data_IF_123105764970
#
_entry.id   IF_123105764970
#
_cell.length_a   1.000
_cell.length_b   1.000
_cell.length_c   1.000
_cell.angle_alpha   90.00
_cell.angle_beta   90.00
_cell.angle_gamma   90.00
#
_symmetry.space_group_name_H-M   'P 1'
#
loop_
_entity.id
_entity.type
_entity.pdbx_description
1 polymer ?
#
# COMPACT_ATOMS: atom_id res chain seq x y z
N UNK A 1 34.05 66.23 -4.65
CA UNK A 1 34.25 65.72 -6.52
C UNK A 1 35.02 65.05 -6.41
N UNK A 2 34.89 63.83 -7.42
CA UNK A 2 35.78 62.94 -7.55
C UNK A 2 36.90 62.01 -6.84
N UNK A 3 36.28 60.61 -6.16
CA UNK A 3 37.12 59.67 -6.08
C UNK A 3 37.01 59.09 -7.48
N UNK A 4 38.65 58.95 -8.07
CA UNK A 4 38.68 58.89 -9.85
C UNK A 4 38.87 56.99 -9.58
N UNK A 5 38.65 56.53 -10.20
CA UNK A 5 39.61 55.30 -11.34
C UNK A 5 39.79 53.69 -10.68
N UNK A 6 38.53 53.76 -10.69
CA UNK A 6 38.67 51.81 -11.33
C UNK A 6 39.62 52.04 -12.36
N UNK A 7 40.82 51.57 -12.49
CA UNK A 7 41.30 50.10 -13.86
C UNK A 7 42.45 49.67 -13.36
N UNK A 8 42.00 47.94 -12.88
CA UNK A 8 42.96 47.49 -13.58
C UNK A 8 42.15 45.95 -13.76
N UNK A 9 42.44 45.86 -15.33
CA UNK A 9 42.02 44.88 -16.14
C UNK A 9 43.22 43.75 -15.60
N UNK A 10 42.84 42.42 -16.26
CA UNK A 10 43.71 41.29 -16.30
C UNK A 10 44.24 40.22 -15.38
N UNK A 11 42.97 38.70 -15.56
CA UNK A 11 43.50 37.90 -14.90
C UNK A 11 42.46 36.42 -15.40
N UNK A 12 42.98 36.43 -16.50
CA UNK A 12 42.75 35.19 -16.95
C UNK A 12 43.15 33.77 -16.09
N UNK A 13 42.37 33.59 -15.61
CA UNK A 13 42.37 31.72 -15.18
C UNK A 13 41.67 30.77 -15.43
N UNK A 14 42.58 29.70 -16.19
CA UNK A 14 42.19 28.29 -16.77
C UNK A 14 41.10 27.79 -15.37
N UNK A 15 40.50 26.59 -15.94
CA UNK A 15 40.15 25.39 -15.97
C UNK A 15 39.80 25.09 -14.12
N UNK A 16 38.51 24.81 -13.76
CA UNK A 16 38.56 23.97 -12.65
C UNK A 16 37.02 22.91 -13.78
N UNK A 17 37.44 22.04 -14.53
CA UNK A 17 36.49 21.15 -14.73
C UNK A 17 36.62 20.03 -13.73
N UNK A 18 35.80 20.16 -12.55
CA UNK A 18 35.15 19.57 -11.79
C UNK A 18 33.99 18.45 -12.23
N UNK A 19 34.74 17.65 -12.88
CA UNK A 19 34.31 15.83 -12.95
C UNK A 19 34.50 15.81 -11.74
N UNK A 20 33.89 15.79 -10.25
CA UNK A 20 33.62 15.62 -9.18
C UNK A 20 32.24 14.42 -9.04
N UNK A 21 32.56 13.62 -9.70
CA UNK A 21 31.25 12.13 -9.20
C UNK A 21 31.50 12.16 -7.65
N UNK A 22 30.22 12.19 -6.54
CA UNK A 22 29.93 11.48 -6.14
C UNK A 22 28.49 11.59 -5.43
N UNK A 23 27.22 11.19 -5.52
CA UNK A 23 26.31 11.19 -5.24
C UNK A 23 26.18 10.64 -3.69
N UNK A 24 25.98 11.48 -2.41
CA UNK A 24 24.77 10.92 -1.80
C UNK A 24 23.92 12.17 -0.96
N UNK A 25 23.62 13.34 -1.39
CA UNK A 25 22.73 13.67 -1.22
C UNK A 25 20.66 13.40 -1.86
N UNK A 26 20.87 12.45 -2.43
CA UNK A 26 19.86 11.80 -3.02
C UNK A 26 19.41 10.54 -1.74
N UNK A 27 20.35 10.30 -1.10
CA UNK A 27 20.20 9.04 -0.61
C UNK A 27 18.57 8.80 0.81
N UNK A 28 18.20 10.33 1.23
CA UNK A 28 17.20 10.21 2.00
C UNK A 28 16.08 10.28 1.66
N UNK A 29 15.83 10.44 0.32
CA UNK A 29 14.44 10.59 -0.24
C UNK A 29 14.14 9.48 -0.51
N UNK A 30 14.70 8.17 -1.06
CA UNK A 30 14.98 6.76 -1.16
C UNK A 30 13.99 6.06 -0.07
N UNK A 31 14.77 6.18 0.96
CA UNK A 31 14.47 5.32 2.40
C UNK A 31 12.71 5.77 2.53
N UNK A 32 12.91 7.27 2.29
CA UNK A 32 10.88 7.42 2.34
C UNK A 32 9.93 6.36 2.22
N UNK A 33 10.61 6.69 0.89
CA UNK A 33 9.66 5.73 -0.53
C UNK A 33 9.51 4.20 0.20
N UNK A 34 10.95 4.06 0.24
CA UNK A 34 11.03 2.41 0.50
C UNK A 34 10.16 1.88 1.81
N UNK A 35 10.42 2.96 3.08
CA UNK A 35 9.80 2.23 4.07
C UNK A 35 8.15 2.90 3.94
N UNK A 36 7.52 3.38 3.11
CA UNK A 36 5.91 3.48 2.77
C UNK A 36 5.90 2.11 1.84
N UNK A 37 6.67 2.06 1.46
CA UNK A 37 6.16 1.07 0.19
C UNK A 37 6.16 -0.40 1.15
N UNK A 38 7.44 -0.42 2.05
CA UNK A 38 7.39 -1.29 3.32
C UNK A 38 6.22 -1.64 3.99
N UNK A 39 5.57 -0.42 4.54
CA UNK A 39 4.54 -0.86 5.52
C UNK A 39 2.93 -1.04 4.39
N UNK A 40 2.85 -0.43 3.34
CA UNK A 40 1.60 -1.12 2.60
C UNK A 40 1.68 -2.60 2.29
N UNK A 41 2.91 -3.31 1.75
CA UNK A 41 3.74 -4.55 1.57
C UNK A 41 2.94 -5.05 2.71
N UNK A 42 3.68 -4.51 4.20
CA UNK A 42 3.20 -5.18 5.66
C UNK A 42 2.05 -5.07 5.71
N UNK A 43 1.39 -4.24 5.55
CA UNK A 43 -0.38 -4.24 5.07
C UNK A 43 -1.21 -5.15 4.94
N UNK A 44 -0.57 -5.22 3.64
CA UNK A 44 -1.06 -6.28 2.39
C UNK A 44 -1.02 -7.99 3.30
N UNK A 45 0.25 -7.94 3.43
CA UNK A 45 0.61 -9.15 3.46
C UNK A 45 0.09 -9.78 4.69
N UNK A 46 0.27 -9.52 5.73
CA UNK A 46 -0.65 -9.41 6.76
C UNK A 46 -1.98 -9.48 6.78
N UNK A 47 -2.53 -8.78 5.93
CA UNK A 47 -4.11 -8.84 5.85
C UNK A 47 -4.44 -10.04 5.39
N UNK A 48 -3.89 -10.82 3.90
CA UNK A 48 -4.40 -11.49 3.30
C UNK A 48 -3.49 -13.19 4.62
N UNK A 49 -2.50 -13.02 5.14
CA UNK A 49 -2.15 -14.03 5.62
C UNK A 49 -2.92 -14.33 6.66
N UNK A 50 -3.17 -12.94 7.96
CA UNK A 50 -3.98 -13.08 8.83
C UNK A 50 -5.19 -13.81 8.62
N UNK A 51 -6.22 -12.85 7.54
CA UNK A 51 -7.60 -13.26 7.01
C UNK A 51 -7.39 -14.62 5.98
N UNK A 52 -6.56 -15.09 5.63
CA UNK A 52 -6.85 -16.83 4.91
C UNK A 52 -7.49 -17.44 6.45
N UNK A 53 -6.95 -17.32 7.41
CA UNK A 53 -7.57 -18.37 8.60
C UNK A 53 -8.96 -18.33 8.87
N UNK A 54 -9.45 -16.91 8.96
CA UNK A 54 -11.19 -16.89 9.32
C UNK A 54 -11.90 -17.04 7.87
N UNK A 55 -11.17 -16.93 6.89
CA UNK A 55 -11.64 -17.19 5.46
C UNK A 55 -11.91 -18.62 5.38
N UNK A 56 -11.23 -19.33 5.51
CA UNK A 56 -11.29 -20.44 5.40
C UNK A 56 -12.00 -21.76 6.35
N UNK A 57 -12.09 -20.97 7.70
CA UNK A 57 -12.63 -21.56 8.37
C UNK A 57 -14.87 -21.34 7.90
N UNK A 58 -14.73 -19.74 7.27
CA UNK A 58 -15.93 -19.68 6.99
C UNK A 58 -16.23 -20.21 5.78
N UNK A 59 -15.46 -20.79 4.89
CA UNK A 59 -15.73 -21.30 3.74
C UNK A 59 -16.04 -22.98 4.17
N UNK A 60 -15.66 -23.86 5.16
CA UNK A 60 -15.37 -25.01 5.61
C UNK A 60 -17.05 -24.56 6.38
N UNK A 61 -17.38 -24.06 6.90
CA UNK A 61 -18.87 -23.96 7.66
C UNK A 61 -19.95 -24.01 6.91
N UNK A 62 -19.71 -23.02 5.82
CA UNK A 62 -20.70 -23.13 4.35
C UNK A 62 -20.58 -24.67 3.49
N UNK A 63 -19.31 -25.08 3.44
CA UNK A 63 -19.68 -25.95 2.78
C UNK A 63 -19.63 -26.83 3.34
N UNK A 64 -19.94 -27.11 4.87
CA UNK A 64 -20.87 -28.40 5.49
C UNK A 64 -22.16 -27.89 5.83
N UNK A 65 -22.22 -26.72 5.30
CA UNK A 65 -24.06 -26.55 5.51
C UNK A 65 -24.80 -27.00 4.07
N UNK A 66 -23.78 -26.60 3.10
CA UNK A 66 -24.19 -27.23 1.59
C UNK A 66 -24.14 -28.65 1.68
N UNK A 67 -23.05 -29.27 2.54
CA UNK A 67 -23.29 -30.99 2.25
C UNK A 67 -24.71 -31.28 3.12
N UNK A 68 -24.72 -30.80 4.30
CA UNK A 68 -26.17 -30.74 5.35
C UNK A 68 -27.66 -30.84 4.19
N UNK A 69 -27.37 -29.80 3.67
CA UNK A 69 -28.74 -29.59 2.73
C UNK A 69 -29.13 -30.76 1.46
N UNK A 70 -27.54 -30.88 1.14
CA UNK A 70 -27.65 -32.43 -0.12
C UNK A 70 -27.93 -33.63 0.64
N UNK A 71 -28.17 -33.85 1.90
CA UNK A 71 -28.29 -35.21 2.19
C UNK A 71 -29.93 -35.35 2.85
N UNK A 72 -30.45 -33.66 3.28
CA UNK A 72 -31.71 -33.70 3.70
C UNK A 72 -32.81 -33.37 2.14
N UNK A 73 -32.57 -32.93 1.58
CA UNK A 73 -33.19 -33.04 0.10
C UNK A 73 -33.11 -33.95 -1.21
N UNK A 74 -34.33 -33.74 -1.59
CA UNK A 74 -33.72 -34.80 -3.04
C UNK A 74 -33.38 -33.51 -4.21
N UNK A 75 -32.14 -34.35 -4.88
CA UNK A 75 -31.53 -33.96 -6.28
C UNK A 75 -32.68 -32.96 -6.87
N UNK A 76 -32.46 -31.68 -6.86
CA UNK A 76 -33.16 -30.61 -8.08
C UNK A 76 -32.65 -29.36 -8.16
N UNK A 77 -32.92 -28.74 -9.04
CA UNK A 77 -33.26 -27.41 -9.27
C UNK A 77 -33.28 -26.60 -8.83
N UNK A 78 -33.71 -26.69 -7.15
CA UNK A 78 -33.77 -25.59 -6.14
C UNK A 78 -32.59 -25.82 -5.15
N UNK A 79 -32.19 -27.58 -4.92
CA UNK A 79 -31.47 -27.89 -4.24
C UNK A 79 -29.44 -27.16 -4.85
N UNK A 80 -29.97 -27.18 -6.19
CA UNK A 80 -28.84 -26.49 -7.23
C UNK A 80 -28.60 -24.74 -6.52
N UNK A 81 -29.59 -24.35 -7.17
CA UNK A 81 -29.92 -23.13 -6.24
C UNK A 81 -29.60 -22.08 -4.94
N UNK A 82 -29.79 -23.39 -4.23
CA UNK A 82 -29.98 -22.97 -2.83
C UNK A 82 -28.19 -22.80 -2.32
N UNK A 83 -27.28 -24.03 -2.58
CA UNK A 83 -26.34 -24.74 -3.16
C UNK A 83 -25.04 -23.79 -3.90
N UNK A 84 -25.21 -23.74 -4.77
CA UNK A 84 -24.48 -22.77 -6.04
C UNK A 84 -24.84 -21.52 -5.79
N UNK A 85 -25.92 -21.21 -5.80
CA UNK A 85 -26.45 -19.62 -5.87
C UNK A 85 -26.34 -19.07 -4.05
N UNK A 86 -27.26 -19.19 -3.49
CA UNK A 86 -27.07 -18.21 -2.25
C UNK A 86 -26.09 -19.00 -1.43
N UNK A 87 -25.93 -20.49 -1.06
CA UNK A 87 -24.78 -20.60 -0.36
C UNK A 87 -23.80 -20.22 -0.45
N UNK A 88 -22.76 -20.50 -1.70
CA UNK A 88 -21.82 -20.19 -2.49
C UNK A 88 -21.91 -18.48 -2.67
N UNK A 89 -22.65 -17.86 -2.69
CA UNK A 89 -22.77 -16.31 -3.21
C UNK A 89 -22.72 -16.01 -1.35
N UNK A 90 -23.65 -16.02 -0.55
CA UNK A 90 -23.17 -15.63 0.35
C UNK A 90 -21.85 -16.01 1.44
N UNK A 91 -21.52 -17.63 0.95
CA UNK A 91 -20.41 -18.26 1.52
C UNK A 91 -18.75 -17.12 1.43
N UNK A 92 -18.92 -16.58 0.14
CA UNK A 92 -17.88 -16.00 -0.67
C UNK A 92 -17.73 -14.84 -0.04
N UNK A 93 -18.86 -13.79 0.06
CA UNK A 93 -18.75 -12.58 0.66
C UNK A 93 -18.70 -12.44 2.20
N UNK A 94 -19.19 -13.53 2.84
CA UNK A 94 -18.76 -13.81 4.50
C UNK A 94 -17.20 -14.36 4.33
N UNK A 95 -16.69 -15.18 3.83
CA UNK A 95 -15.49 -15.84 3.39
C UNK A 95 -14.27 -14.20 3.26
N UNK A 96 -14.83 -13.04 2.44
CA UNK A 96 -14.13 -11.71 2.58
C UNK A 96 -14.07 -11.31 3.65
N UNK A 97 -15.04 -10.76 4.11
CA UNK A 97 -15.43 -9.63 5.38
C UNK A 97 -14.28 -10.08 6.43
N UNK A 98 -13.81 -11.69 6.87
CA UNK A 98 -12.53 -10.76 7.31
C UNK A 98 -11.57 -10.04 7.27
N UNK A 99 -10.80 -10.27 5.87
CA UNK A 99 -9.74 -9.81 4.79
C UNK A 99 -9.96 -7.87 5.49
N UNK A 100 -11.51 -7.98 5.04
CA UNK A 100 -11.96 -6.07 5.29
C UNK A 100 -11.74 -5.70 6.35
N UNK A 101 -12.17 -6.73 7.40
CA UNK A 101 -12.07 -5.90 8.52
C UNK A 101 -10.38 -5.65 8.83
N UNK A 102 -9.50 -6.86 8.98
CA UNK A 102 -8.17 -6.58 8.92
C UNK A 102 -7.47 -5.22 8.31
N UNK A 103 -8.25 -5.05 6.90
CA UNK A 103 -7.72 -3.99 6.13
C UNK A 103 -8.46 -2.50 7.20
N UNK A 104 -9.77 -2.63 7.28
CA UNK A 104 -9.98 -1.50 8.00
C UNK A 104 -9.37 -1.20 9.30
N UNK A 105 -9.06 -2.12 10.20
CA UNK A 105 -8.15 -1.92 11.18
C UNK A 105 -6.54 -1.17 11.09
N UNK A 106 -6.14 -1.65 10.04
CA UNK A 106 -4.95 -1.10 9.50
C UNK A 106 -5.18 0.45 9.39
N UNK A 107 -6.16 0.26 8.15
CA UNK A 107 -6.55 1.91 8.16
C UNK A 107 -6.90 3.19 9.01
N UNK A 108 -7.71 2.48 9.98
CA UNK A 108 -7.85 3.00 11.30
C UNK A 108 -6.10 2.73 12.18
N UNK A 109 -5.56 2.10 12.18
CA UNK A 109 -3.98 2.27 12.80
C UNK A 109 -3.26 3.36 11.91
N UNK A 110 -3.22 3.54 10.58
CA UNK A 110 -2.44 4.47 9.98
C UNK A 110 -2.71 6.01 9.90
N UNK A 111 -4.34 5.86 10.32
CA UNK A 111 -5.32 7.31 11.03
C UNK A 111 -4.59 7.81 12.25
N UNK A 112 -4.82 6.95 12.91
CA UNK A 112 -4.27 6.90 14.66
C UNK A 112 -2.74 7.63 14.90
N UNK A 113 -1.61 6.52 14.02
CA UNK A 113 -0.25 6.76 14.19
C UNK A 113 -0.38 8.10 13.39
N UNK A 114 -0.92 8.88 12.86
CA UNK A 114 -0.96 10.08 11.90
C UNK A 114 0.21 10.08 11.05
N UNK A 115 0.24 9.01 10.37
CA UNK A 115 1.47 8.26 9.45
C UNK A 115 0.73 8.97 8.25
N UNK A 116 -0.77 9.68 7.92
CA UNK A 116 -0.57 10.05 6.89
C UNK A 116 -0.02 12.28 7.08
N UNK A 117 0.05 12.55 8.13
CA UNK A 117 1.14 13.86 8.09
C UNK A 117 2.65 13.35 7.30
N UNK A 118 3.38 12.40 7.76
CA UNK A 118 4.46 12.27 7.39
C UNK A 118 4.37 11.09 5.79
N UNK A 119 3.54 10.50 5.44
CA UNK A 119 3.36 10.17 4.04
C UNK A 119 3.39 11.53 2.99
N UNK A 120 2.03 11.84 2.98
CA UNK A 120 1.64 13.39 2.54
C UNK A 120 3.13 14.56 2.28
N UNK A 121 3.71 15.13 3.63
CA UNK A 121 4.75 15.13 3.30
C UNK A 121 6.01 14.62 2.16
N UNK A 122 5.96 13.58 2.36
CA UNK A 122 6.79 12.40 1.04
C UNK A 122 6.49 12.72 -0.33
N UNK A 123 4.91 12.53 -0.21
CA UNK A 123 4.53 12.77 -1.73
C UNK A 123 4.63 14.16 -2.09
N UNK A 124 4.19 15.27 -1.49
CA UNK A 124 4.65 16.43 -1.69
C UNK A 124 6.38 16.45 -2.27
N UNK A 125 6.93 16.35 -1.61
CA UNK A 125 8.41 16.16 -2.04
C UNK A 125 8.55 15.65 -3.39
N UNK A 126 7.70 14.90 -4.08
CA UNK A 126 7.81 13.91 -5.17
C UNK A 126 7.24 14.64 -6.24
N UNK A 127 6.13 14.93 -6.02
CA UNK A 127 4.95 16.11 -7.07
C UNK A 127 5.99 17.32 -7.17
N UNK A 128 6.43 18.23 -6.15
CA UNK A 128 7.22 19.50 -6.64
C UNK A 128 8.81 19.35 -7.38
N UNK A 129 9.19 17.45 -7.71
CA UNK A 129 10.02 17.45 -8.51
C UNK A 129 9.50 17.41 -10.38
N UNK A 130 8.22 16.97 -10.34
CA UNK A 130 7.67 16.74 -11.55
C UNK A 130 7.13 17.65 -12.51
N UNK A 131 6.48 19.11 -11.66
CA UNK A 131 6.22 20.26 -12.19
C UNK A 131 7.61 21.47 -12.34
#
# INVERSE_FOLDING_TARGET
MANRGHDHTGGIRNMGSDGDGDFPLLTHKFWGLLIFLAVIWLMFFSTFKLGSYPQQWIEALMGKFSFFLGQRMQDGWLLDFLQNGIINGIGAVLAFLPNILILFFFIFLLEETRYMPRAASLIDKYMHGIG
#
